data_IF_074973221427
#
_entry.id   IF_074973221427
#
_cell.length_a   1.000
_cell.length_b   1.000
_cell.length_c   1.000
_cell.angle_alpha   90.00
_cell.angle_beta   90.00
_cell.angle_gamma   90.00
#
_symmetry.space_group_name_H-M   'P 1'
#
loop_
_entity.id
_entity.type
_entity.pdbx_description
1 polymer ?
#
# COMPACT_ATOMS: atom_id res chain seq x y z
N UNK A 1 3.89 -33.87 10.02
CA UNK A 1 4.70 -32.43 10.13
C UNK A 1 4.95 -31.80 8.85
N UNK A 2 4.33 -30.74 8.41
CA UNK A 2 5.46 -29.94 7.00
C UNK A 2 6.00 -28.84 7.56
N UNK A 3 7.12 -29.00 7.65
CA UNK A 3 7.86 -27.48 8.11
C UNK A 3 7.95 -26.63 6.77
N UNK A 4 8.14 -25.62 6.85
CA UNK A 4 8.63 -24.30 6.07
C UNK A 4 9.66 -23.84 6.59
N UNK A 5 11.10 -22.98 6.04
CA UNK A 5 11.80 -21.64 6.27
C UNK A 5 10.94 -20.68 6.34
N UNK A 6 10.81 -19.82 7.34
CA UNK A 6 10.15 -18.42 7.69
C UNK A 6 11.35 -17.12 6.63
N UNK A 7 10.67 -16.09 6.15
CA UNK A 7 11.41 -15.41 5.39
C UNK A 7 11.28 -13.96 5.86
N UNK A 8 10.54 -14.01 7.39
CA UNK A 8 11.01 -12.98 8.14
C UNK A 8 11.62 -12.96 9.40
N UNK A 9 11.67 -14.39 10.12
CA UNK A 9 12.72 -14.30 11.25
C UNK A 9 13.61 -15.30 11.01
N UNK A 10 13.84 -16.61 9.71
CA UNK A 10 14.69 -17.48 9.30
C UNK A 10 14.41 -18.58 10.19
N UNK A 11 13.31 -18.18 11.15
CA UNK A 11 13.19 -20.18 11.77
C UNK A 11 12.48 -21.20 10.85
N UNK A 12 12.30 -22.23 11.47
CA UNK A 12 11.54 -23.02 10.92
C UNK A 12 10.33 -23.26 11.72
N UNK A 13 9.16 -23.30 10.95
CA UNK A 13 7.71 -22.88 10.99
C UNK A 13 7.07 -24.09 10.69
N UNK A 14 5.91 -25.00 11.29
CA UNK A 14 4.69 -25.38 10.98
C UNK A 14 3.95 -24.98 10.17
N UNK A 15 4.04 -25.49 8.73
CA UNK A 15 2.88 -24.66 8.21
C UNK A 15 1.38 -24.55 8.49
N UNK A 16 0.93 -25.56 9.05
CA UNK A 16 -0.51 -25.60 9.54
C UNK A 16 -0.67 -24.61 10.83
N UNK A 17 0.59 -24.51 11.80
CA UNK A 17 0.21 -23.55 12.76
C UNK A 17 1.61 -22.21 12.74
N UNK A 18 1.16 -21.72 11.68
CA UNK A 18 2.12 -20.43 11.30
C UNK A 18 2.41 -19.21 12.17
N UNK A 19 3.15 -19.14 13.10
CA UNK A 19 2.94 -17.80 14.18
C UNK A 19 2.49 -16.80 13.48
N UNK A 20 1.82 -15.49 14.47
CA UNK A 20 1.56 -14.51 13.62
C UNK A 20 2.05 -13.08 13.25
N UNK A 21 2.53 -13.29 14.05
CA UNK A 21 3.75 -12.06 14.14
C UNK A 21 4.87 -12.69 12.82
N UNK A 22 5.08 -13.65 12.39
CA UNK A 22 5.02 -14.15 10.91
C UNK A 22 4.82 -14.58 9.90
N UNK A 23 3.71 -14.09 10.14
CA UNK A 23 2.01 -14.00 9.08
C UNK A 23 2.61 -12.79 8.04
N UNK A 24 2.69 -13.03 6.08
CA UNK A 24 2.90 -11.71 5.47
C UNK A 24 1.46 -10.71 5.61
N UNK A 25 1.82 -9.41 5.71
CA UNK A 25 1.16 -8.75 5.93
C UNK A 25 -0.17 -8.85 4.29
N UNK A 26 -1.13 -8.72 5.09
CA UNK A 26 -2.09 -8.97 4.08
C UNK A 26 -2.36 -7.76 3.13
N UNK A 27 -2.21 -7.89 1.20
CA UNK A 27 -2.47 -7.00 0.57
C UNK A 27 -3.87 -6.73 0.60
N UNK A 28 -4.53 -5.63 0.57
CA UNK A 28 -5.85 -5.31 0.47
C UNK A 28 -6.21 -4.85 -0.63
N UNK A 29 -4.97 -4.46 -1.89
CA UNK A 29 -4.97 -5.02 -3.30
C UNK A 29 -5.33 -6.77 -3.87
N UNK A 30 -4.99 -7.17 -2.78
CA UNK A 30 -5.10 -8.92 -3.93
C UNK A 30 -5.73 -9.38 -3.26
N UNK A 31 -7.09 -10.10 -4.18
CA UNK A 31 -7.77 -11.20 -3.58
C UNK A 31 -7.21 -12.35 -2.77
N UNK A 32 -7.23 -13.63 -1.68
CA UNK A 32 -7.34 -14.11 -1.77
C UNK A 32 -7.60 -15.48 -2.19
N UNK A 33 -8.06 -14.99 -3.82
CA UNK A 33 -8.36 -16.40 -4.49
C UNK A 33 -7.17 -16.44 -5.14
N UNK A 34 -6.51 -17.90 -5.61
CA UNK A 34 -5.33 -18.17 -6.29
C UNK A 34 -5.06 -18.22 -7.75
N UNK A 35 -5.88 -16.76 -8.27
CA UNK A 35 -5.72 -16.70 -9.44
C UNK A 35 -5.12 -15.35 -9.79
N UNK A 36 -4.57 -15.62 -10.82
CA UNK A 36 -3.83 -14.03 -11.21
C UNK A 36 -5.24 -12.83 -11.88
N UNK A 37 -4.23 -11.57 -11.22
CA UNK A 37 -5.17 -10.39 -11.52
C UNK A 37 -5.27 -10.35 -12.88
N UNK A 38 -6.45 -10.24 -13.10
CA UNK A 38 -6.56 -10.41 -14.61
C UNK A 38 -7.42 -9.22 -14.90
N UNK A 39 -7.00 -7.79 -16.19
CA UNK A 39 -7.07 -6.56 -16.44
C UNK A 39 -7.85 -6.47 -18.14
N UNK A 40 -8.55 -6.83 -18.20
CA UNK A 40 -9.56 -7.01 -19.77
C UNK A 40 -8.83 -5.71 -20.23
N UNK A 41 -8.70 -5.72 -21.66
CA UNK A 41 -8.44 -4.70 -22.36
C UNK A 41 -9.86 -3.83 -22.82
N UNK A 42 -10.97 -4.99 -22.69
CA UNK A 42 -12.34 -4.81 -23.01
C UNK A 42 -13.14 -3.77 -22.96
N UNK A 43 -13.57 -2.72 -23.42
CA UNK A 43 -15.03 -1.57 -23.34
C UNK A 43 -15.87 -2.09 -23.88
N UNK A 44 -17.10 -1.72 -23.93
CA UNK A 44 -18.37 -1.34 -24.24
C UNK A 44 -19.02 -0.29 -25.05
N UNK A 45 -17.98 -0.06 -25.88
CA UNK A 45 -18.19 0.62 -26.84
C UNK A 45 -18.43 2.37 -26.45
N UNK A 46 -16.74 2.32 -26.11
CA UNK A 46 -16.84 3.96 -25.75
C UNK A 46 -16.84 4.89 -26.80
N UNK A 47 -17.22 5.78 -26.83
CA UNK A 47 -17.30 6.91 -28.37
C UNK A 47 -16.04 7.96 -27.53
N UNK A 48 -14.79 7.85 -28.52
CA UNK A 48 -13.22 8.65 -28.24
C UNK A 48 -14.04 10.58 -28.53
N UNK A 49 -13.94 11.24 -27.89
CA UNK A 49 -13.96 12.64 -28.11
C UNK A 49 -13.04 13.53 -28.80
N UNK A 50 -11.77 12.53 -29.13
CA UNK A 50 -10.64 13.45 -30.26
C UNK A 50 -11.43 13.40 -31.16
N UNK A 51 -11.79 12.31 -31.93
CA UNK A 51 -12.21 11.82 -33.53
C UNK A 51 -13.57 11.19 -33.29
N UNK A 52 -14.32 10.86 -32.72
CA UNK A 52 -16.14 10.67 -32.31
C UNK A 52 -16.06 9.03 -32.85
N UNK A 53 -14.81 8.41 -32.96
CA UNK A 53 -15.10 6.78 -33.28
C UNK A 53 -15.62 6.19 -32.04
N UNK A 54 -15.97 5.30 -32.59
CA UNK A 54 -16.53 3.95 -31.32
C UNK A 54 -15.40 3.29 -31.10
N UNK A 55 -14.95 3.11 -29.87
CA UNK A 55 -13.85 1.84 -29.56
C UNK A 55 -14.42 0.58 -28.26
N UNK A 56 -13.65 -0.30 -28.89
CA UNK A 56 -13.76 -1.79 -27.73
C UNK A 56 -12.89 -1.91 -27.34
N UNK A 57 -11.47 -1.32 -27.64
CA UNK A 57 -10.25 -2.15 -26.68
C UNK A 57 -9.84 -0.30 -26.10
N UNK A 58 -9.17 -0.74 -24.52
CA UNK A 58 -8.80 0.32 -23.90
C UNK A 58 -7.02 1.34 -24.88
N UNK A 59 -6.64 -0.37 -24.62
CA UNK A 59 -5.18 0.43 -25.57
C UNK A 59 -5.61 0.50 -27.04
N UNK A 60 -5.85 0.08 -28.02
CA UNK A 60 -6.22 1.18 -29.10
C UNK A 60 -7.08 2.48 -28.98
N UNK A 61 -7.42 2.98 -27.96
CA UNK A 61 -8.07 4.38 -27.86
C UNK A 61 -7.21 5.32 -26.91
N UNK A 62 -6.25 4.94 -26.06
CA UNK A 62 -4.88 5.43 -25.45
C UNK A 62 -4.40 5.75 -26.74
N UNK A 63 -3.83 4.45 -27.51
CA UNK A 63 -2.70 5.08 -28.64
C UNK A 63 -3.73 6.34 -29.36
N UNK A 64 -4.71 6.45 -29.56
CA UNK A 64 -4.79 7.40 -30.49
C UNK A 64 -4.71 9.10 -29.80
N UNK A 65 -5.06 8.70 -28.38
CA UNK A 65 -4.68 10.09 -27.79
C UNK A 65 -3.47 10.37 -27.65
N UNK A 66 -2.11 9.55 -27.83
CA UNK A 66 -1.04 9.64 -27.39
C UNK A 66 -0.39 10.23 -29.11
N UNK A 67 -0.78 10.00 -29.71
CA UNK A 67 -0.80 10.15 -31.23
C UNK A 67 -0.95 11.62 -31.35
N UNK A 68 -2.18 12.17 -31.22
CA UNK A 68 -2.72 13.36 -30.88
C UNK A 68 -1.69 14.30 -29.74
N UNK A 69 -0.97 14.13 -29.10
CA UNK A 69 -0.45 14.70 -27.91
C UNK A 69 -0.83 14.68 -26.76
N UNK A 70 -2.35 14.08 -26.52
CA UNK A 70 -3.31 14.31 -25.61
C UNK A 70 -2.23 13.77 -24.32
N UNK A 71 -2.47 14.03 -23.20
CA UNK A 71 -1.80 13.89 -21.59
C UNK A 71 -3.01 13.05 -20.83
N UNK A 72 -2.45 11.54 -21.13
CA UNK A 72 -3.22 10.88 -19.75
C UNK A 72 -3.21 11.95 -17.94
N UNK A 73 -4.31 11.96 -18.09
CA UNK A 73 -4.27 12.43 -16.40
C UNK A 73 -4.95 11.89 -15.50
N UNK A 74 -3.86 11.42 -14.42
CA UNK A 74 -4.28 9.92 -12.80
C UNK A 74 -3.26 8.83 -13.26
N UNK A 75 -3.02 8.90 -14.18
CA UNK A 75 -1.45 7.74 -14.37
C UNK A 75 -0.02 8.95 -13.92
N UNK A 76 -0.10 9.61 -13.44
CA UNK A 76 1.01 10.47 -12.62
C UNK A 76 2.13 9.55 -11.81
N UNK A 77 3.61 9.49 -12.19
CA UNK A 77 4.16 8.80 -11.65
C UNK A 77 4.23 9.58 -10.20
N UNK A 78 3.91 10.76 -9.74
CA UNK A 78 4.04 11.17 -8.81
C UNK A 78 3.25 11.13 -7.88
N UNK A 79 2.31 10.36 -8.37
CA UNK A 79 1.44 9.64 -7.16
C UNK A 79 1.52 8.56 -6.41
N UNK A 80 2.13 7.93 -6.75
CA UNK A 80 3.01 7.05 -6.64
C UNK A 80 4.51 7.02 -5.56
N UNK A 81 5.02 8.06 -5.34
CA UNK A 81 5.80 8.96 -4.73
C UNK A 81 5.84 8.99 -3.15
N UNK A 82 6.32 8.11 -2.44
CA UNK A 82 6.51 7.91 -0.95
C UNK A 82 5.90 9.31 -0.33
N UNK A 83 5.07 9.97 0.36
CA UNK A 83 5.17 11.07 1.14
C UNK A 83 6.32 11.19 2.21
N UNK A 84 6.94 12.11 1.56
CA UNK A 84 7.55 12.61 2.60
C UNK A 84 7.31 12.80 3.89
N UNK A 85 7.33 11.89 5.21
CA UNK A 85 6.92 11.90 6.46
C UNK A 85 8.01 13.55 6.91
N UNK A 86 7.72 13.71 8.02
CA UNK A 86 8.71 14.97 8.42
C UNK A 86 9.61 14.66 9.61
N UNK A 87 10.84 14.72 9.50
CA UNK A 87 11.44 13.88 10.38
C UNK A 87 10.85 14.44 11.86
N UNK A 88 11.06 12.94 12.57
CA UNK A 88 10.70 13.22 14.08
C UNK A 88 11.35 14.28 14.80
N UNK A 89 11.21 15.32 15.99
CA UNK A 89 12.17 15.71 16.67
C UNK A 89 12.53 14.99 18.01
N UNK A 90 13.56 14.33 17.76
CA UNK A 90 13.78 13.39 18.91
C UNK A 90 14.65 13.92 19.87
N UNK A 91 14.90 15.13 19.72
CA UNK A 91 14.83 15.80 21.36
C UNK A 91 13.85 15.90 22.47
N UNK A 92 12.99 16.74 21.32
CA UNK A 92 11.66 17.07 21.80
C UNK A 92 10.90 15.47 22.48
N UNK A 93 11.15 14.54 21.72
CA UNK A 93 10.38 13.28 22.00
C UNK A 93 11.35 12.57 23.26
N UNK A 94 12.18 12.61 23.59
CA UNK A 94 12.87 12.15 24.60
C UNK A 94 12.62 13.10 25.92
N UNK A 95 13.06 14.56 25.74
CA UNK A 95 12.57 15.45 26.85
C UNK A 95 11.43 15.16 27.66
N UNK A 96 10.45 14.84 26.65
CA UNK A 96 8.51 14.60 27.12
C UNK A 96 8.90 13.60 27.59
N UNK A 97 9.45 12.03 27.23
CA UNK A 97 9.39 11.13 27.92
C UNK A 97 10.05 10.98 28.82
N UNK A 98 11.34 11.69 29.11
CA UNK A 98 12.43 11.95 30.83
C UNK A 98 11.26 13.04 31.58
N UNK A 99 10.81 13.51 31.07
CA UNK A 99 9.61 14.28 32.10
C UNK A 99 8.39 13.56 32.39
N UNK A 100 7.68 12.78 32.07
CA UNK A 100 6.87 11.57 32.30
C UNK A 100 7.28 10.54 33.32
N UNK A 101 8.64 10.21 32.68
CA UNK A 101 9.24 8.97 33.62
C UNK A 101 9.91 9.80 35.22
N UNK A 102 9.75 10.86 34.98
CA UNK A 102 10.24 11.58 36.25
C UNK A 102 9.09 12.12 37.44
N UNK A 103 8.06 12.23 36.40
CA UNK A 103 6.77 12.26 37.50
C UNK A 103 5.89 11.29 37.70
N UNK A 104 6.35 9.90 37.10
CA UNK A 104 6.04 8.40 37.48
C UNK A 104 6.47 8.61 38.37
N UNK A 105 8.04 8.41 38.52
CA UNK A 105 8.97 8.15 39.78
C UNK A 105 8.68 8.97 40.89
N UNK A 106 8.14 9.79 41.15
CA UNK A 106 7.48 10.78 41.78
C UNK A 106 6.35 10.84 42.16
N UNK A 107 5.89 9.66 41.65
CA UNK A 107 4.77 9.06 42.33
C UNK A 107 2.90 9.76 41.86
N UNK A 108 3.33 10.40 40.80
CA UNK A 108 2.23 11.56 40.31
C UNK A 108 1.78 10.70 39.63
N UNK A 109 0.75 10.05 39.84
CA UNK A 109 -0.02 8.84 38.35
C UNK A 109 -1.77 10.04 38.48
N UNK A 110 -1.63 9.44 36.99
CA UNK A 110 -2.78 10.24 36.47
C UNK A 110 -4.49 9.04 36.80
N UNK A 111 -5.13 10.24 37.48
CA UNK A 111 -6.36 9.10 37.57
C UNK A 111 -7.10 9.13 36.20
N UNK A 112 -7.65 8.02 35.45
CA UNK A 112 -8.73 8.36 34.59
C UNK A 112 -9.99 9.22 35.17
N UNK A 113 -10.49 10.53 34.06
CA UNK A 113 -11.78 10.54 34.11
C UNK A 113 -12.42 10.02 33.74
#
# INVERSE_FOLDING_TARGET
MRERLCRVCGGWHDVDAWPHNCLPERSHAASDLPVPNYISDGLNGVQSMLDGRIYDSKSKLRATYKAAGVVEVGNDPARLRPRQKPKPDRKAIRDSVEKAAARFSRGERTSPQ
#
